data_IF_076824945686
#
_entry.id   IF_076824945686
#
_cell.length_a   1.000
_cell.length_b   1.000
_cell.length_c   1.000
_cell.angle_alpha   90.00
_cell.angle_beta   90.00
_cell.angle_gamma   90.00
#
_symmetry.space_group_name_H-M   'P 1'
#
loop_
_entity.id
_entity.type
_entity.pdbx_description
1 polymer ?
#
# COMPACT_ATOMS: atom_id res chain seq x y z
N UNK A 1 -14.34 -23.09 12.97
CA UNK A 1 -13.44 -21.89 11.47
C UNK A 1 -12.72 -22.48 11.06
N UNK A 2 -12.53 -23.07 9.59
CA UNK A 2 -11.23 -23.38 9.26
C UNK A 2 -10.11 -21.88 9.13
N UNK A 3 -9.22 -22.38 9.49
CA UNK A 3 -7.60 -21.41 9.16
C UNK A 3 -7.54 -21.68 7.34
N UNK A 4 -7.87 -19.92 6.79
CA UNK A 4 -7.42 -19.99 5.78
C UNK A 4 -5.76 -19.35 5.01
N UNK A 5 -5.61 -19.89 4.00
CA UNK A 5 -4.14 -18.87 4.13
C UNK A 5 -4.18 -17.65 3.64
N UNK A 6 -3.57 -17.31 4.28
CA UNK A 6 -3.25 -15.81 4.05
C UNK A 6 -1.94 -15.49 3.04
N UNK A 7 -1.78 -15.07 2.06
CA UNK A 7 -0.98 -14.33 0.91
C UNK A 7 -0.33 -13.09 1.61
N UNK A 8 1.11 -13.17 2.04
CA UNK A 8 1.49 -11.87 1.75
C UNK A 8 1.98 -11.37 0.48
N UNK A 9 1.75 -10.47 0.43
CA UNK A 9 1.73 -9.42 -1.44
C UNK A 9 3.53 -9.41 -1.63
N UNK A 10 4.15 -9.18 -0.34
CA UNK A 10 5.84 -8.57 -0.48
C UNK A 10 6.53 -9.37 0.60
N UNK A 11 7.57 -9.70 0.31
CA UNK A 11 8.40 -10.13 1.08
C UNK A 11 9.64 -8.93 1.46
N UNK A 12 10.13 -9.26 2.63
CA UNK A 12 11.13 -7.84 3.38
C UNK A 12 12.80 -8.51 3.38
N UNK A 13 13.62 -7.73 2.68
CA UNK A 13 15.33 -8.30 2.81
C UNK A 13 15.61 -7.23 3.77
N UNK A 14 16.50 -7.35 4.44
CA UNK A 14 17.11 -6.50 5.35
C UNK A 14 18.53 -7.57 5.68
N UNK A 15 19.59 -6.41 5.16
CA UNK A 15 21.00 -6.93 6.00
C UNK A 15 21.61 -5.59 6.41
N UNK A 16 21.62 -5.29 7.77
CA UNK A 16 22.40 -4.63 8.55
C UNK A 16 24.13 -4.39 8.48
N UNK A 17 24.54 -3.57 8.19
CA UNK A 17 26.12 -3.87 8.35
C UNK A 17 26.51 -3.92 9.59
N UNK A 18 27.81 -4.91 9.48
CA UNK A 18 28.26 -5.09 10.99
C UNK A 18 27.81 -6.55 12.20
N UNK A 19 27.24 -6.81 11.33
CA UNK A 19 26.30 -8.28 12.19
C UNK A 19 27.49 -9.30 11.96
N UNK A 20 28.19 -10.21 10.91
CA UNK A 20 28.78 -11.68 10.91
C UNK A 20 29.91 -11.54 9.69
N UNK A 21 29.52 -10.88 8.35
CA UNK A 21 30.53 -11.12 7.54
C UNK A 21 31.61 -10.18 6.85
N UNK A 22 31.07 -8.81 6.94
CA UNK A 22 31.68 -7.72 6.54
C UNK A 22 31.74 -7.64 5.01
N UNK A 23 30.43 -8.41 4.58
CA UNK A 23 30.26 -8.67 3.10
C UNK A 23 29.86 -7.52 2.55
N UNK A 24 29.54 -6.66 3.54
CA UNK A 24 28.63 -5.18 3.04
C UNK A 24 28.75 -4.06 3.70
N UNK A 25 29.20 -3.08 3.27
CA UNK A 25 29.45 -1.48 3.99
C UNK A 25 28.26 -0.94 4.52
N UNK A 26 27.07 -0.98 4.02
CA UNK A 26 26.40 -0.24 3.76
C UNK A 26 25.00 -1.15 4.55
N UNK A 27 23.74 -0.68 5.06
CA UNK A 27 22.41 -0.89 5.36
C UNK A 27 21.56 -1.29 4.47
N UNK A 28 21.40 -2.39 3.81
CA UNK A 28 20.29 -2.70 3.23
C UNK A 28 18.97 -3.09 3.44
N UNK A 29 18.04 -2.08 2.97
CA UNK A 29 16.55 -2.53 3.50
C UNK A 29 15.74 -2.53 2.21
N UNK A 30 15.22 -3.12 1.31
CA UNK A 30 14.40 -3.09 0.79
C UNK A 30 12.91 -4.41 0.53
N UNK A 31 11.89 -4.06 -0.29
CA UNK A 31 11.12 -5.26 -0.71
C UNK A 31 10.83 -5.57 -2.04
N UNK A 32 10.35 -6.79 -2.05
CA UNK A 32 10.50 -8.28 -3.08
C UNK A 32 8.98 -8.35 -3.09
N UNK A 33 8.56 -8.25 -4.16
CA UNK A 33 7.46 -9.34 -4.52
C UNK A 33 7.23 -10.70 -3.96
N UNK A 34 5.82 -11.06 -3.31
CA UNK A 34 6.23 -12.41 -2.74
C UNK A 34 6.37 -13.12 -4.24
N UNK A 35 7.41 -14.67 -4.07
CA UNK A 35 6.72 -16.12 -4.89
C UNK A 35 5.61 -16.15 -5.28
N UNK A 36 4.51 -16.38 -4.65
CA UNK A 36 3.36 -16.31 -5.74
C UNK A 36 3.14 -15.18 -6.75
N UNK A 37 3.93 -14.23 -6.47
CA UNK A 37 3.38 -12.94 -7.38
C UNK A 37 4.31 -13.37 -8.57
N UNK A 38 5.72 -13.25 -8.08
CA UNK A 38 7.19 -13.25 -9.16
C UNK A 38 6.95 -14.98 -9.95
N UNK A 39 6.50 -15.74 -9.41
CA UNK A 39 6.26 -16.94 -10.14
C UNK A 39 5.18 -16.70 -11.40
N UNK A 40 3.91 -16.47 -10.83
CA UNK A 40 2.61 -15.93 -11.28
C UNK A 40 3.13 -15.18 -12.40
N UNK A 41 3.77 -14.23 -12.67
CA UNK A 41 3.89 -13.79 -13.51
C UNK A 41 5.16 -14.13 -14.43
N UNK A 42 5.86 -14.96 -13.81
CA UNK A 42 7.26 -15.08 -14.67
C UNK A 42 8.39 -14.26 -14.39
N UNK A 43 8.64 -12.82 -13.39
CA UNK A 43 8.97 -11.98 -13.25
C UNK A 43 10.54 -12.71 -12.67
N UNK A 44 11.52 -12.24 -13.73
CA UNK A 44 13.27 -12.36 -13.19
C UNK A 44 13.88 -11.15 -12.27
N UNK A 45 14.40 -12.02 -10.98
CA UNK A 45 15.49 -10.58 -10.72
C UNK A 45 16.26 -9.80 -11.69
N UNK A 46 16.69 -8.72 -11.62
CA UNK A 46 17.27 -7.47 -12.00
C UNK A 46 18.88 -7.31 -12.03
N UNK A 47 19.26 -8.30 -10.57
CA UNK A 47 20.37 -8.16 -9.87
C UNK A 47 20.34 -6.94 -9.14
N UNK A 48 19.42 -5.91 -9.02
CA UNK A 48 19.63 -5.07 -8.03
C UNK A 48 18.25 -5.01 -7.52
N UNK A 49 17.51 -4.11 -6.93
CA UNK A 49 16.75 -3.93 -6.34
C UNK A 49 14.81 -4.02 -6.72
N UNK A 50 14.79 -4.91 -8.11
CA UNK A 50 13.99 -4.85 -8.93
C UNK A 50 13.53 -6.23 -9.83
N UNK A 51 12.84 -6.55 -10.20
CA UNK A 51 12.37 -7.50 -11.20
C UNK A 51 11.16 -6.99 -12.38
N UNK A 52 11.82 -7.43 -13.48
CA UNK A 52 11.23 -7.43 -14.96
C UNK A 52 10.91 -8.53 -15.48
N UNK A 53 9.93 -8.10 -16.24
CA UNK A 53 9.21 -9.00 -17.06
C UNK A 53 9.87 -9.86 -18.12
N UNK A 54 9.17 -10.87 -18.92
CA UNK A 54 9.89 -11.60 -20.09
C UNK A 54 10.70 -10.78 -20.88
N UNK A 55 10.10 -9.64 -21.82
CA UNK A 55 10.78 -8.25 -22.42
C UNK A 55 11.63 -8.01 -21.81
N UNK A 56 12.27 -8.05 -20.75
CA UNK A 56 13.37 -7.77 -19.58
C UNK A 56 13.06 -5.98 -19.03
N UNK A 57 11.38 -5.79 -19.43
CA UNK A 57 11.06 -4.37 -18.73
C UNK A 57 11.06 -4.46 -17.50
N UNK A 58 11.61 -3.54 -16.40
CA UNK A 58 10.95 -3.60 -14.63
C UNK A 58 9.61 -3.12 -14.67
N UNK A 59 9.21 -4.05 -13.76
CA UNK A 59 7.42 -3.79 -13.57
C UNK A 59 7.29 -4.12 -12.00
N UNK A 60 8.45 -4.86 -11.30
CA UNK A 60 8.31 -4.32 -10.08
C UNK A 60 9.86 -3.62 -9.29
N UNK A 61 9.40 -3.02 -8.45
CA UNK A 61 11.11 -2.49 -7.59
C UNK A 61 10.41 -1.72 -6.90
N UNK A 62 11.75 -1.58 -5.91
CA UNK A 62 11.64 -0.49 -4.30
C UNK A 62 12.42 0.41 -4.65
N UNK A 63 12.04 1.75 -4.58
CA UNK A 63 12.50 2.79 -4.84
C UNK A 63 13.62 3.59 -3.77
N UNK A 64 13.51 3.20 -2.53
CA UNK A 64 14.92 3.18 -1.93
C UNK A 64 16.39 2.74 -1.87
N UNK A 65 16.26 1.84 -3.31
CA UNK A 65 17.38 1.31 -3.41
C UNK A 65 18.46 2.69 -3.85
N UNK A 66 19.30 2.97 -3.55
CA UNK A 66 20.13 3.60 -4.00
C UNK A 66 19.76 5.03 -3.10
N UNK A 67 19.06 4.66 -1.75
CA UNK A 67 19.30 6.45 -0.81
C UNK A 67 18.23 7.08 -0.32
N UNK A 68 17.35 6.92 -1.47
CA UNK A 68 16.54 8.73 -1.47
C UNK A 68 14.96 8.40 -0.95
N UNK A 69 14.71 6.93 -0.75
CA UNK A 69 13.22 6.89 -0.76
C UNK A 69 12.96 5.84 1.03
N UNK A 70 12.00 6.16 1.51
CA UNK A 70 11.33 4.67 2.40
C UNK A 70 11.08 3.79 1.69
N UNK A 71 11.64 2.48 2.40
CA UNK A 71 11.09 1.14 1.78
C UNK A 71 10.02 0.50 1.19
N UNK A 72 9.59 0.72 -0.43
CA UNK A 72 8.30 0.48 -0.85
C UNK A 72 7.63 -0.30 -1.65
N UNK A 73 7.51 -1.51 -1.83
CA UNK A 73 7.11 -2.21 -3.72
C UNK A 73 6.42 -1.40 -4.17
N UNK A 74 6.66 -1.23 -5.41
CA UNK A 74 5.71 -0.67 -6.47
C UNK A 74 6.39 -1.41 -7.60
N UNK A 75 4.67 -1.14 -7.81
CA UNK A 75 4.44 -2.73 -9.20
C UNK A 75 3.43 -1.42 -10.49
N UNK A 76 3.93 -1.57 -12.02
CA UNK A 76 3.73 -1.14 -12.58
C UNK A 76 2.04 -1.75 -12.49
N UNK A 77 1.02 -0.58 -12.57
CA UNK A 77 -0.30 -0.88 -12.84
C UNK A 77 -1.09 -1.62 -13.41
N UNK A 78 -0.21 -1.73 -15.02
CA UNK A 78 -1.08 -2.45 -16.02
C UNK A 78 -0.85 -4.36 -15.66
N UNK A 79 0.56 -4.24 -15.20
CA UNK A 79 0.68 -5.30 -14.46
C UNK A 79 -0.01 -5.84 -13.42
N UNK A 80 -0.12 -5.08 -12.32
CA UNK A 80 -1.08 -5.76 -11.42
C UNK A 80 -2.35 -5.98 -12.10
N UNK A 81 -2.90 -5.54 -12.71
CA UNK A 81 -4.22 -5.78 -13.22
C UNK A 81 -4.27 -6.87 -13.79
N UNK A 82 -3.43 -6.98 -14.58
CA UNK A 82 -2.98 -8.73 -15.68
C UNK A 82 -3.21 -9.49 -14.65
N UNK A 83 -2.02 -9.17 -13.20
CA UNK A 83 -2.30 -10.45 -12.63
C UNK A 83 -4.13 -10.59 -12.12
N UNK A 84 -4.48 -9.66 -11.42
CA UNK A 84 -5.56 -9.74 -11.02
C UNK A 84 -7.18 -10.62 -12.11
N UNK A 85 -6.61 -9.84 -12.99
CA UNK A 85 -7.68 -10.68 -14.30
C UNK A 85 -7.38 -11.98 -14.61
N UNK A 86 -6.24 -12.44 -14.47
CA UNK A 86 -5.36 -13.76 -14.68
C UNK A 86 -5.88 -14.84 -13.53
N UNK A 87 -5.95 -14.39 -12.32
CA UNK A 87 -6.00 -15.11 -10.98
C UNK A 87 -7.72 -14.92 -10.83
N UNK A 88 -8.56 -14.37 -11.28
CA UNK A 88 -10.18 -13.43 -11.33
C UNK A 88 -10.02 -13.03 -9.61
N UNK A 89 -9.07 -12.05 -9.29
CA UNK A 89 -8.88 -11.57 -8.37
C UNK A 89 -9.76 -10.24 -8.10
N UNK A 90 -9.58 -9.64 -7.17
CA UNK A 90 -9.91 -7.77 -7.00
C UNK A 90 -9.00 -6.94 -5.76
N UNK A 91 -8.44 -6.20 -6.13
CA UNK A 91 -8.03 -5.01 -5.19
C UNK A 91 -9.05 -4.44 -4.17
N UNK A 92 -9.12 -4.65 -2.75
CA UNK A 92 -9.84 -3.89 -2.11
C UNK A 92 -9.13 -2.96 -1.28
N UNK A 93 -9.52 -1.54 -0.82
CA UNK A 93 -9.03 -0.42 0.04
C UNK A 93 -9.73 -0.26 1.07
N UNK A 94 -9.25 -0.36 1.96
CA UNK A 94 -10.39 0.97 3.29
C UNK A 94 -9.02 2.19 3.33
N UNK A 95 -10.19 2.58 2.93
CA UNK A 95 -9.55 4.44 3.47
C UNK A 95 -9.99 4.92 4.71
N UNK A 96 -9.08 5.16 5.43
CA UNK A 96 -9.23 6.17 6.44
C UNK A 96 -8.84 7.71 6.51
N UNK A 97 -9.54 8.48 7.00
CA UNK A 97 -9.16 9.92 6.68
C UNK A 97 -9.51 10.95 8.23
N UNK A 98 -8.57 11.42 8.76
CA UNK A 98 -9.71 12.45 9.80
C UNK A 98 -8.78 14.24 9.30
N UNK A 99 -9.50 14.85 9.48
CA UNK A 99 -9.21 16.42 9.16
C UNK A 99 -9.86 16.83 10.62
N UNK A 100 -9.05 17.91 11.30
CA UNK A 100 -9.41 18.48 13.00
C UNK A 100 -9.48 19.88 12.34
N UNK A 101 -10.10 20.64 13.17
CA UNK A 101 -10.08 21.85 12.83
C UNK A 101 -9.05 22.14 14.51
N UNK A 102 -7.71 22.36 14.82
CA UNK A 102 -7.47 22.73 15.70
C UNK A 102 -7.81 24.16 16.54
N UNK A 103 -8.02 24.34 17.82
CA UNK A 103 -8.32 25.30 18.19
C UNK A 103 -7.09 26.40 18.75
N UNK A 104 -7.33 27.36 20.34
CA UNK A 104 -6.58 27.78 20.44
C UNK A 104 -5.93 27.08 21.60
N UNK A 105 -6.48 25.99 21.85
CA UNK A 105 -6.28 25.14 23.10
C UNK A 105 -6.84 23.76 23.24
N UNK A 106 -6.31 22.78 23.85
CA UNK A 106 -6.58 21.48 23.63
C UNK A 106 -7.72 21.47 24.13
N UNK A 107 -8.66 21.95 24.65
CA UNK A 107 -10.07 22.52 25.08
C UNK A 107 -11.14 23.02 24.49
N UNK A 108 -10.59 23.64 23.60
CA UNK A 108 -11.29 23.97 22.26
C UNK A 108 -10.98 23.02 21.58
N UNK A 109 -12.36 21.89 21.59
CA UNK A 109 -12.28 21.28 20.13
C UNK A 109 -13.26 21.94 19.59
N UNK A 110 -13.06 22.34 17.89
CA UNK A 110 -13.30 23.47 17.14
C UNK A 110 -14.24 22.13 15.86
N UNK A 111 -14.10 21.30 16.11
CA UNK A 111 -14.57 20.27 15.29
C UNK A 111 -13.71 19.13 14.12
N UNK A 112 -14.04 18.04 13.77
CA UNK A 112 -13.41 17.31 13.06
C UNK A 112 -14.51 16.72 12.37
N UNK A 113 -13.52 16.19 10.89
CA UNK A 113 -14.17 15.15 9.78
C UNK A 113 -13.26 14.10 10.43
N UNK A 114 -14.38 12.51 9.84
CA UNK A 114 -13.81 11.81 9.51
C UNK A 114 -14.28 11.09 8.68
N UNK A 115 -13.35 10.63 7.52
CA UNK A 115 -14.04 9.97 6.44
C UNK A 115 -13.15 8.41 6.50
N UNK A 116 -14.31 7.70 6.11
CA UNK A 116 -14.21 5.94 5.58
C UNK A 116 -14.41 5.92 4.07
N UNK A 117 -13.78 5.29 3.58
CA UNK A 117 -14.16 4.41 2.07
C UNK A 117 -13.55 2.99 1.81
N UNK A 118 -14.36 1.97 1.33
CA UNK A 118 -13.93 0.88 0.60
C UNK A 118 -14.13 0.87 -0.90
N UNK A 119 -13.01 0.93 -1.09
CA UNK A 119 -12.62 1.17 -2.91
C UNK A 119 -12.44 -0.01 -3.57
N UNK A 120 -12.81 -0.45 -4.58
CA UNK A 120 -11.84 -1.31 -5.90
C UNK A 120 -11.40 -1.00 -6.74
N UNK A 121 -10.45 -1.90 -7.79
CA UNK A 121 -10.23 -0.79 -9.21
C UNK A 121 -11.21 -1.58 -10.21
N UNK A 122 -11.78 -0.98 -10.55
CA UNK A 122 -12.80 -1.56 -11.76
C UNK A 122 -12.30 -0.68 -13.60
N UNK A 123 -12.24 -1.38 -14.41
CA UNK A 123 -11.71 -0.67 -15.55
C UNK A 123 -10.54 -0.20 -15.39
N UNK A 124 -9.79 -0.11 -14.79
CA UNK A 124 -8.23 1.26 -14.09
C UNK A 124 -8.70 2.67 -13.25
N UNK A 125 -9.84 2.18 -12.91
CA UNK A 125 -10.17 3.52 -12.41
C UNK A 125 -10.75 2.60 -10.52
N UNK A 126 -10.57 3.57 -9.53
CA UNK A 126 -10.86 3.11 -8.65
C UNK A 126 -12.58 3.73 -8.19
N UNK A 127 -12.98 2.84 -7.54
CA UNK A 127 -14.81 3.05 -7.21
C UNK A 127 -15.22 2.19 -6.80
N UNK A 128 -15.74 3.01 -5.65
CA UNK A 128 -16.12 2.54 -4.49
C UNK A 128 -17.01 4.01 -3.24
N UNK A 129 -17.27 3.39 -2.49
CA UNK A 129 -18.46 4.61 -1.44
C UNK A 129 -17.85 4.94 -0.50
N UNK A 130 -17.86 6.21 -0.13
CA UNK A 130 -17.04 7.06 0.73
C UNK A 130 -18.02 7.31 2.22
N UNK A 131 -17.84 7.35 3.54
CA UNK A 131 -18.69 7.79 4.01
C UNK A 131 -18.00 8.82 4.88
N UNK A 132 -18.84 10.25 5.05
CA UNK A 132 -18.19 11.19 5.73
C UNK A 132 -18.87 11.31 7.71
N UNK A 133 -18.29 11.51 8.46
CA UNK A 133 -18.96 12.11 9.92
C UNK A 133 -18.20 13.20 10.46
N UNK A 134 -19.05 14.23 10.61
CA UNK A 134 -18.76 15.42 10.82
C UNK A 134 -18.92 15.47 12.87
N UNK A 135 -18.09 15.93 13.34
CA UNK A 135 -18.36 16.21 14.59
C UNK A 135 -17.96 17.66 14.97
N UNK A 136 -18.99 18.40 15.72
CA UNK A 136 -18.74 19.99 15.54
C UNK A 136 -18.94 20.04 17.75
N UNK A 137 -18.13 21.19 18.10
CA UNK A 137 -17.61 21.85 19.03
C UNK A 137 -19.51 22.02 19.66
N UNK A 138 -20.37 22.28 19.20
CA UNK A 138 -22.09 22.30 19.53
C UNK A 138 -22.92 21.36 19.47
N UNK A 139 -22.92 20.40 18.92
CA UNK A 139 -23.15 19.18 18.62
C UNK A 139 -22.90 18.10 19.00
N UNK A 140 -23.37 17.16 19.90
CA UNK A 140 -22.92 15.99 20.36
C UNK A 140 -23.78 15.15 19.69
N UNK A 141 -24.48 15.37 18.54
CA UNK A 141 -25.50 15.12 17.83
C UNK A 141 -24.88 14.54 16.02
N UNK A 142 -24.81 13.00 15.61
CA UNK A 142 -24.61 12.51 14.37
C UNK A 142 -25.25 13.20 13.29
N UNK A 143 -24.48 13.87 12.47
CA UNK A 143 -25.55 14.26 11.06
C UNK A 143 -25.88 13.41 10.11
N UNK A 144 -26.43 13.05 9.31
CA UNK A 144 -26.49 11.87 8.15
C UNK A 144 -25.81 12.19 6.90
N UNK A 145 -25.34 11.37 6.09
CA UNK A 145 -24.56 10.88 4.97
C UNK A 145 -25.27 12.09 4.15
N UNK A 146 -24.29 12.50 3.13
CA UNK A 146 -24.69 12.59 1.56
C UNK A 146 -23.37 11.94 0.68
N UNK A 147 -24.33 11.06 0.13
CA UNK A 147 -23.68 10.34 -0.92
C UNK A 147 -23.22 11.21 -2.01
N UNK A 148 -22.34 11.45 -2.99
CA UNK A 148 -21.59 11.63 -4.37
C UNK A 148 -21.66 10.97 -4.56
#
# INVERSE_FOLDING_TARGET
MNPVPVLITSDGYLNESGVYDHSFDEHVNFRLPCEWIARTLGLHWNGEAGFTDKNGRVVVFDPSYGGKSISQLMMDKQTLQHLLKLKNLDVIWSVQGRKCIVGESHECFAGQLEMEAICRLKNGKLVGSMRYLFFDSRRKIRLAERQL
#
